data_IF_179123693963
#
_entry.id   IF_179123693963
#
_cell.length_a   1.000
_cell.length_b   1.000
_cell.length_c   1.000
_cell.angle_alpha   90.00
_cell.angle_beta   90.00
_cell.angle_gamma   90.00
#
_symmetry.space_group_name_H-M   'P 1'
#
loop_
_entity.id
_entity.type
_entity.pdbx_description
1 polymer ?
#
# COMPACT_ATOMS: atom_id res chain seq x y z
N UNK A 1 1.44 -17.98 45.55
CA UNK A 1 2.32 -18.43 44.84
C UNK A 1 2.45 -18.68 43.48
N UNK A 2 2.20 -17.37 42.48
CA UNK A 2 1.55 -17.22 41.00
C UNK A 2 2.26 -16.82 40.39
N UNK A 3 1.97 -17.57 39.24
CA UNK A 3 2.58 -18.08 37.84
C UNK A 3 2.46 -16.30 37.40
N UNK A 4 3.66 -15.97 36.34
CA UNK A 4 3.69 -14.54 35.73
C UNK A 4 4.27 -15.38 34.05
N UNK A 5 3.24 -15.83 33.28
CA UNK A 5 3.32 -15.98 32.14
C UNK A 5 3.20 -14.61 31.29
N UNK A 6 4.05 -13.98 30.60
CA UNK A 6 4.32 -13.08 29.86
C UNK A 6 3.97 -13.16 28.43
N UNK A 7 2.47 -12.94 28.21
CA UNK A 7 1.83 -12.90 26.63
C UNK A 7 1.94 -11.59 25.97
N UNK A 8 2.39 -12.05 24.67
CA UNK A 8 2.63 -10.76 23.59
C UNK A 8 1.62 -9.60 23.62
N UNK A 9 2.80 -8.76 23.26
CA UNK A 9 1.84 -7.45 22.79
C UNK A 9 3.16 -7.04 22.00
N UNK A 10 2.42 -7.73 20.84
CA UNK A 10 2.59 -7.05 19.32
C UNK A 10 1.27 -7.11 18.25
N UNK A 11 0.42 -6.23 18.85
CA UNK A 11 -0.89 -5.62 17.59
C UNK A 11 -1.10 -4.54 17.93
N UNK A 12 -0.42 -3.61 17.21
CA UNK A 12 -0.69 -2.37 17.50
C UNK A 12 -0.92 -1.91 15.99
N UNK A 13 -1.65 -2.69 14.88
CA UNK A 13 -2.08 -2.08 13.98
C UNK A 13 -2.89 -1.07 13.80
N UNK A 14 -2.70 -0.01 13.16
CA UNK A 14 -3.36 1.43 13.06
C UNK A 14 -5.16 1.11 13.35
N UNK A 15 -5.43 1.13 13.99
CA UNK A 15 -7.21 0.95 13.62
C UNK A 15 -7.34 2.08 12.67
N UNK A 16 -8.30 1.64 11.72
CA UNK A 16 -9.29 2.67 10.73
C UNK A 16 -10.32 3.45 11.22
N UNK A 17 -10.18 3.95 12.65
CA UNK A 17 -10.19 4.75 13.46
C UNK A 17 -9.65 6.00 13.88
N UNK A 18 -10.07 7.24 13.77
CA UNK A 18 -9.73 8.37 14.48
C UNK A 18 -8.19 8.65 14.36
N UNK A 19 -7.22 9.41 13.45
CA UNK A 19 -5.99 9.55 13.35
C UNK A 19 -5.64 10.56 15.39
N UNK A 20 -5.29 9.97 16.01
CA UNK A 20 -4.56 11.04 17.56
C UNK A 20 -4.38 12.14 17.08
N UNK A 21 -4.39 13.21 17.89
CA UNK A 21 -3.62 14.39 17.48
C UNK A 21 -2.46 14.90 18.13
N UNK A 22 -1.37 13.71 17.10
CA UNK A 22 0.16 14.03 16.90
C UNK A 22 0.88 14.14 15.96
N UNK A 23 1.64 15.08 16.19
CA UNK A 23 2.71 15.58 15.58
C UNK A 23 2.72 14.91 14.27
N UNK A 24 3.43 16.16 12.81
CA UNK A 24 3.46 16.03 11.43
C UNK A 24 4.00 15.01 11.30
N UNK A 25 5.19 14.05 11.86
CA UNK A 25 6.21 13.41 12.04
C UNK A 25 5.95 11.80 11.95
N UNK A 26 4.63 11.37 12.50
CA UNK A 26 3.89 10.25 12.71
C UNK A 26 4.28 9.21 11.57
N UNK A 27 3.97 9.82 10.41
CA UNK A 27 3.67 8.54 9.01
C UNK A 27 5.23 9.36 7.59
N UNK A 28 6.14 9.91 8.36
CA UNK A 28 7.28 9.76 7.95
C UNK A 28 8.26 8.08 7.15
N UNK A 29 7.64 6.83 7.69
CA UNK A 29 8.01 5.66 7.15
C UNK A 29 6.70 4.97 7.29
N UNK A 30 6.23 4.24 6.29
CA UNK A 30 4.87 3.41 6.50
C UNK A 30 5.17 2.17 7.43
N UNK A 31 4.47 1.26 7.90
CA UNK A 31 4.37 0.32 9.71
C UNK A 31 5.46 -1.03 8.50
N UNK A 32 5.10 -1.32 7.41
CA UNK A 32 5.36 -1.88 6.29
C UNK A 32 6.34 -1.93 5.81
N UNK A 33 7.24 -0.85 5.53
CA UNK A 33 8.52 -0.58 5.45
C UNK A 33 9.51 -0.82 6.64
N UNK A 34 9.16 -0.10 7.81
CA UNK A 34 10.10 -0.57 8.93
C UNK A 34 9.77 -1.78 9.33
N UNK A 35 8.71 -2.61 8.99
CA UNK A 35 9.21 -4.06 9.36
C UNK A 35 10.25 -4.95 8.51
N UNK A 36 10.03 -4.16 7.07
CA UNK A 36 10.85 -5.05 6.14
C UNK A 36 12.26 -4.43 6.66
N UNK A 37 12.64 -3.40 7.02
CA UNK A 37 14.03 -2.79 7.58
C UNK A 37 14.60 -3.65 9.06
N UNK A 38 13.59 -4.01 9.63
CA UNK A 38 13.77 -4.59 10.69
C UNK A 38 14.12 -6.42 10.61
N UNK A 39 13.47 -6.71 9.32
CA UNK A 39 13.74 -8.24 8.66
C UNK A 39 15.06 -8.23 7.89
N UNK A 40 15.17 -7.45 7.05
CA UNK A 40 16.32 -6.82 6.50
C UNK A 40 17.71 -7.10 7.44
N UNK A 41 17.74 -6.35 8.65
CA UNK A 41 18.94 -5.88 9.24
C UNK A 41 19.08 -7.45 9.98
N UNK A 42 17.66 -8.48 10.36
CA UNK A 42 18.12 -9.15 10.92
C UNK A 42 18.44 -10.75 10.32
N UNK A 43 18.34 -10.36 8.71
CA UNK A 43 18.67 -11.75 8.11
C UNK A 43 19.91 -11.58 7.26
N UNK A 44 20.54 -10.60 7.42
CA UNK A 44 22.07 -10.56 6.51
C UNK A 44 22.89 -11.18 7.43
N UNK A 45 23.49 -11.59 6.77
CA UNK A 45 24.59 -12.72 7.58
C UNK A 45 25.77 -11.53 7.81
N UNK A 46 26.88 -12.08 8.35
CA UNK A 46 28.44 -11.43 8.85
C UNK A 46 29.02 -10.98 7.66
N UNK A 47 28.48 -11.71 6.61
CA UNK A 47 29.22 -11.24 5.21
C UNK A 47 28.67 -10.27 4.49
N UNK A 48 27.47 -10.88 4.49
CA UNK A 48 26.37 -9.92 3.96
C UNK A 48 26.39 -8.36 4.85
N UNK A 49 26.78 -8.07 5.19
CA UNK A 49 26.93 -6.83 6.67
C UNK A 49 28.25 -6.20 6.36
N UNK A 50 29.26 -6.90 6.23
CA UNK A 50 30.54 -6.57 5.42
C UNK A 50 30.13 -6.01 4.12
N UNK A 51 29.71 -6.43 3.36
CA UNK A 51 29.01 -6.26 1.54
C UNK A 51 27.92 -5.15 1.58
N UNK A 52 27.38 -4.89 2.72
CA UNK A 52 26.35 -3.47 2.70
C UNK A 52 27.23 -2.71 3.73
N UNK A 53 28.62 -2.78 4.54
CA UNK A 53 29.24 -1.78 4.77
C UNK A 53 30.07 -0.91 3.41
N UNK A 54 30.65 -2.01 2.53
CA UNK A 54 31.45 -1.80 1.86
C UNK A 54 30.32 -0.66 0.49
N UNK A 55 29.01 -1.55 0.79
CA UNK A 55 28.37 -0.81 -0.61
C UNK A 55 27.87 0.62 0.09
N UNK A 56 27.96 0.83 0.91
CA UNK A 56 27.95 2.23 1.80
C UNK A 56 28.81 3.37 1.19
N UNK A 57 29.98 2.82 0.84
CA UNK A 57 31.10 3.54 0.85
C UNK A 57 31.01 5.15 -0.40
N UNK A 58 31.25 5.91 -0.27
CA UNK A 58 30.78 7.33 -0.74
C UNK A 58 29.43 7.78 -0.82
N UNK A 59 28.82 7.06 -0.10
CA UNK A 59 27.52 7.31 0.65
C UNK A 59 27.69 7.79 2.16
N UNK A 60 28.22 7.29 2.65
CA UNK A 60 28.40 7.31 4.03
C UNK A 60 29.88 7.99 4.50
N UNK A 61 30.28 9.11 5.24
CA UNK A 61 31.17 9.45 5.60
C UNK A 61 32.14 7.85 6.14
N UNK A 62 33.74 8.39 5.73
CA UNK A 62 34.59 6.72 5.82
C UNK A 62 34.51 6.65 7.60
N UNK A 63 34.21 8.44 8.38
CA UNK A 63 34.38 7.94 9.61
C UNK A 63 33.16 7.59 10.41
N UNK A 64 32.31 7.36 9.59
CA UNK A 64 30.75 6.29 10.29
C UNK A 64 31.02 4.72 10.02
N UNK A 65 31.51 4.62 8.96
CA UNK A 65 31.95 3.48 8.77
C UNK A 65 33.29 2.82 9.29
N UNK A 66 34.14 3.23 9.82
CA UNK A 66 35.15 3.03 10.47
C UNK A 66 35.38 1.98 12.03
N UNK A 67 34.19 2.77 12.65
CA UNK A 67 33.69 2.07 13.30
C UNK A 67 32.89 1.56 13.74
N UNK A 68 32.21 0.24 12.76
CA UNK A 68 30.91 -0.39 12.01
C UNK A 68 31.61 -1.98 13.12
N UNK A 69 30.55 -2.22 13.63
CA UNK A 69 30.90 -3.65 14.16
C UNK A 69 29.91 -4.23 13.41
N UNK A 70 30.35 -5.38 12.73
CA UNK A 70 29.40 -6.13 11.42
C UNK A 70 28.54 -6.87 11.76
N UNK A 71 28.54 -7.53 13.46
CA UNK A 71 28.08 -8.75 14.24
C UNK A 71 27.25 -8.09 14.67
N UNK A 72 26.88 -6.71 14.93
CA UNK A 72 26.03 -5.73 15.68
C UNK A 72 24.41 -5.29 14.98
N UNK A 73 23.39 -5.66 15.14
CA UNK A 73 21.86 -4.88 14.67
C UNK A 73 22.25 -3.23 14.74
N UNK A 74 22.56 -2.77 15.70
CA UNK A 74 22.45 -1.74 16.27
C UNK A 74 23.64 -0.65 14.97
N UNK A 75 24.77 -1.45 14.48
CA UNK A 75 25.43 -0.29 13.89
C UNK A 75 25.12 -0.58 12.05
N UNK A 76 24.16 -1.44 11.76
CA UNK A 76 23.57 -1.61 10.99
C UNK A 76 22.23 -1.17 10.77
N UNK A 77 21.92 -1.16 11.87
CA UNK A 77 20.33 -0.06 11.82
C UNK A 77 20.93 1.53 11.97
N UNK A 78 22.11 1.97 12.09
CA UNK A 78 22.50 3.46 12.04
C UNK A 78 23.32 3.52 10.50
N UNK A 79 23.65 2.65 9.72
CA UNK A 79 24.00 2.63 8.45
C UNK A 79 22.41 3.34 7.77
N UNK A 80 21.25 2.39 7.75
CA UNK A 80 19.97 2.30 7.44
C UNK A 80 20.00 4.08 7.51
N UNK A 81 19.48 4.17 8.79
CA UNK A 81 19.38 6.16 9.34
C UNK A 81 20.05 6.99 8.70
N UNK A 82 21.73 6.53 7.91
CA UNK A 82 22.33 7.79 7.27
C UNK A 82 21.92 7.68 6.27
N UNK A 83 21.29 6.71 5.45
CA UNK A 83 21.06 6.53 4.27
C UNK A 83 19.50 6.97 4.17
N UNK A 84 19.14 7.07 5.24
CA UNK A 84 17.69 7.79 5.05
C UNK A 84 17.86 9.75 5.27
N UNK A 85 19.07 10.06 6.08
CA UNK A 85 19.21 11.06 5.96
C UNK A 85 20.14 11.71 5.19
N UNK A 86 20.38 11.19 4.59
CA UNK A 86 20.59 11.69 3.00
C UNK A 86 20.20 11.25 1.98
N UNK A 87 18.60 11.13 1.89
CA UNK A 87 17.84 10.62 0.77
C UNK A 87 18.24 9.56 0.20
N UNK A 88 18.94 8.58 -0.06
CA UNK A 88 19.47 7.63 -0.61
C UNK A 88 18.61 6.73 -0.19
N UNK A 89 17.72 6.67 0.88
CA UNK A 89 17.19 5.12 1.11
C UNK A 89 15.72 6.11 1.64
N UNK A 90 14.41 5.78 0.77
CA UNK A 90 12.94 6.10 1.18
C UNK A 90 12.12 4.92 1.49
N UNK A 91 11.04 5.40 1.89
CA UNK A 91 9.56 4.52 1.57
C UNK A 91 9.62 4.81 0.06
N UNK A 92 9.84 5.69 -0.21
CA UNK A 92 9.78 5.71 -1.76
C UNK A 92 11.02 5.87 -3.59
N UNK A 93 11.69 5.35 -2.14
CA UNK A 93 13.60 5.55 -3.09
C UNK A 93 13.66 4.21 -2.34
N UNK A 94 13.72 2.63 -3.12
CA UNK A 94 14.42 1.45 -2.75
C UNK A 94 15.80 0.52 -3.53
N UNK A 95 15.51 1.49 -4.17
CA UNK A 95 16.84 1.11 -5.53
C UNK A 95 17.95 0.83 -5.06
N UNK A 96 18.46 1.26 -3.79
CA UNK A 96 19.92 1.14 -3.14
C UNK A 96 19.65 -0.55 -2.38
N UNK A 97 18.94 -0.34 -1.73
CA UNK A 97 18.47 -1.84 -1.41
C UNK A 97 19.31 -3.06 -2.44
N UNK A 98 17.60 -3.03 -3.62
CA UNK A 98 17.56 -3.86 -4.55
C UNK A 98 18.60 -3.72 -5.14
N UNK A 99 19.48 -2.97 -5.43
CA UNK A 99 20.72 -3.30 -6.43
C UNK A 99 21.47 -3.94 -5.32
N UNK A 100 21.72 -4.02 -4.30
CA UNK A 100 22.51 -4.53 -3.21
C UNK A 100 22.14 -5.89 -2.88
N UNK A 101 20.90 -5.98 -2.15
CA UNK A 101 19.92 -7.58 -2.65
C UNK A 101 20.20 -8.15 -3.91
N UNK A 102 20.30 -7.73 -5.06
CA UNK A 102 20.55 -8.10 -6.14
C UNK A 102 22.37 -8.80 -6.58
N UNK A 103 22.79 -7.53 -5.88
CA UNK A 103 24.53 -8.14 -6.01
C UNK A 103 24.85 -9.28 -4.81
N UNK A 104 24.12 -9.11 -3.81
CA UNK A 104 24.85 -10.38 -2.67
C UNK A 104 23.96 -11.50 -3.16
N UNK A 105 22.57 -11.55 -3.99
CA UNK A 105 22.19 -13.22 -4.46
C UNK A 105 21.03 -13.19 -3.25
N UNK A 106 20.56 -12.09 -2.67
CA UNK A 106 19.53 -12.38 -1.57
C UNK A 106 18.37 -12.01 -1.89
N UNK A 107 17.53 -12.92 -2.98
CA UNK A 107 16.81 -13.03 -3.36
C UNK A 107 15.22 -13.20 -3.15
N UNK A 108 15.43 -13.65 -1.98
CA UNK A 108 13.99 -13.73 -1.13
C UNK A 108 13.95 -12.40 -0.37
N UNK A 109 14.94 -11.52 0.23
CA UNK A 109 14.80 -10.50 0.80
C UNK A 109 14.27 -9.52 -0.28
N UNK A 110 14.80 -9.45 -1.40
CA UNK A 110 14.59 -8.67 -3.06
C UNK A 110 13.51 -8.95 -3.44
N UNK A 111 12.43 -9.90 -3.35
CA UNK A 111 11.10 -10.28 -3.59
C UNK A 111 10.22 -9.88 -2.45
N UNK A 112 10.43 -9.72 -1.33
CA UNK A 112 10.20 -8.98 0.00
C UNK A 112 10.19 -7.85 -0.59
N UNK A 113 11.27 -7.07 -0.69
CA UNK A 113 11.33 -5.48 -0.84
C UNK A 113 11.01 -4.75 -1.92
N UNK A 114 10.53 -6.00 -3.20
CA UNK A 114 9.27 -5.65 -4.35
C UNK A 114 8.07 -5.71 -4.06
N UNK A 115 7.65 -6.27 -2.91
CA UNK A 115 6.32 -6.43 -2.62
C UNK A 115 6.20 -5.62 -1.31
N UNK A 116 6.91 -5.06 -0.77
CA UNK A 116 6.79 -3.86 0.20
C UNK A 116 6.75 -2.10 -0.77
N UNK A 117 7.34 -2.67 -1.70
CA UNK A 117 7.35 -1.08 -2.62
C UNK A 117 5.86 -1.20 -3.13
N UNK A 118 5.37 -2.24 -3.96
CA UNK A 118 4.10 -2.37 -4.77
C UNK A 118 3.14 -1.71 -3.40
N UNK A 119 3.71 -2.45 -2.62
CA UNK A 119 2.03 -2.21 -1.38
C UNK A 119 1.94 -0.56 -1.26
N UNK A 120 3.54 0.36 -0.82
CA UNK A 120 3.30 1.14 -0.70
C UNK A 120 3.21 2.39 -2.05
N UNK A 121 2.81 2.06 -3.30
CA UNK A 121 2.79 2.25 -4.45
C UNK A 121 1.02 2.41 -4.47
N UNK A 122 0.67 1.21 -4.16
CA UNK A 122 -1.17 0.92 -3.97
C UNK A 122 -1.21 1.86 -3.14
N UNK A 123 -0.57 2.03 -2.05
CA UNK A 123 -0.96 3.25 -0.67
C UNK A 123 -0.94 4.38 -1.65
N UNK A 124 -0.06 4.74 -2.02
CA UNK A 124 -0.07 6.72 -2.45
C UNK A 124 -1.20 6.32 -3.64
N UNK A 125 -1.09 5.67 -4.77
CA UNK A 125 -2.26 5.25 -5.41
C UNK A 125 -3.52 6.27 -4.85
N UNK A 126 -3.81 5.08 -3.69
CA UNK A 126 -4.96 5.35 -3.21
C UNK A 126 -5.06 6.77 -2.56
N UNK A 127 -3.82 7.05 -2.10
CA UNK A 127 -3.66 8.47 -1.30
C UNK A 127 -4.11 9.71 -2.14
N UNK A 128 -3.38 9.36 -2.99
CA UNK A 128 -3.70 10.72 -4.80
C UNK A 128 -5.27 10.37 -4.94
N UNK A 129 -6.03 9.21 -4.88
CA UNK A 129 -7.20 9.10 -5.88
C UNK A 129 -8.29 9.94 -4.60
N UNK A 130 -8.05 9.53 -3.23
CA UNK A 130 -8.34 10.36 -2.13
C UNK A 130 -8.38 11.99 -2.28
N UNK A 131 -7.18 12.29 -2.31
CA UNK A 131 -7.14 13.83 -2.51
C UNK A 131 -7.99 14.23 -3.20
N UNK A 132 -8.26 13.96 -4.42
CA UNK A 132 -9.01 14.65 -5.37
C UNK A 132 -10.39 14.06 -5.29
N UNK A 133 -11.62 15.23 -5.42
CA UNK A 133 -12.79 15.34 -5.66
C UNK A 133 -13.32 14.55 -6.75
N UNK A 134 -12.90 14.77 -7.86
CA UNK A 134 -13.16 15.01 -9.32
C UNK A 134 -11.96 14.51 -10.16
N UNK A 135 -12.54 14.18 -11.56
CA UNK A 135 -11.47 13.62 -12.87
C UNK A 135 -10.83 15.47 -13.02
N UNK A 136 -11.92 16.37 -12.61
CA UNK A 136 -11.71 17.21 -13.48
C UNK A 136 -10.87 18.32 -12.41
N UNK A 137 -11.13 17.82 -11.22
CA UNK A 137 -10.52 18.62 -9.89
C UNK A 137 -8.58 17.96 -10.12
N UNK A 138 -8.60 16.99 -10.53
CA UNK A 138 -7.38 16.25 -10.58
C UNK A 138 -6.32 16.71 -12.11
N UNK A 139 -7.01 17.26 -13.03
CA UNK A 139 -6.60 17.61 -14.20
C UNK A 139 -6.44 18.89 -13.51
N UNK A 140 -7.21 19.60 -13.16
CA UNK A 140 -6.88 20.99 -12.69
C UNK A 140 -5.34 21.04 -11.83
N UNK A 141 -5.30 20.06 -10.89
CA UNK A 141 -4.40 20.62 -9.89
C UNK A 141 -2.81 19.40 -10.75
N UNK A 142 -3.30 18.35 -11.51
CA UNK A 142 -2.29 17.04 -11.80
C UNK A 142 -1.29 17.83 -12.33
N UNK A 143 -1.03 19.38 -13.20
CA UNK A 143 0.12 19.78 -14.15
C UNK A 143 1.48 19.96 -13.40
N UNK A 144 2.11 19.26 -12.05
CA UNK A 144 3.06 18.47 -11.45
C UNK A 144 3.16 17.36 -10.74
N UNK A 145 1.94 16.98 -10.96
CA UNK A 145 2.55 15.39 -10.47
C UNK A 145 3.48 14.20 -11.29
N UNK A 146 4.88 13.90 -11.37
CA UNK A 146 5.64 12.82 -11.40
C UNK A 146 4.75 11.77 -12.78
N UNK A 147 4.02 11.39 -13.88
CA UNK A 147 3.80 10.22 -14.90
C UNK A 147 3.66 8.63 -13.47
N UNK A 148 4.20 8.32 -13.03
CA UNK A 148 3.87 7.38 -12.24
C UNK A 148 2.79 6.22 -12.52
N UNK A 149 1.97 7.13 -12.00
CA UNK A 149 0.40 6.28 -11.92
C UNK A 149 -0.61 7.16 -12.03
N UNK A 150 -0.15 8.27 -12.67
CA UNK A 150 -1.57 9.18 -13.09
C UNK A 150 -2.81 8.21 -14.23
N UNK A 151 -3.05 7.75 -14.83
CA UNK A 151 -3.97 6.97 -15.48
C UNK A 151 -4.45 6.11 -14.58
N UNK A 152 -3.51 5.20 -13.51
CA UNK A 152 -4.33 4.76 -12.62
C UNK A 152 -5.53 5.54 -11.69
N UNK A 153 -5.09 6.57 -11.36
CA UNK A 153 -5.83 7.42 -10.26
C UNK A 153 -6.89 7.89 -11.05
N UNK A 154 -7.04 8.65 -12.34
CA UNK A 154 -7.77 9.05 -13.36
C UNK A 154 -8.92 8.06 -13.60
N UNK A 155 -8.61 7.11 -13.68
CA UNK A 155 -9.55 5.40 -14.31
C UNK A 155 -10.12 5.07 -12.69
N UNK A 156 -9.25 5.44 -11.59
CA UNK A 156 -10.34 4.98 -10.31
C UNK A 156 -11.73 6.41 -10.25
N UNK A 157 -10.89 7.79 -10.41
CA UNK A 157 -11.97 8.73 -10.22
C UNK A 157 -13.14 8.45 -10.63
N UNK A 158 -12.83 8.39 -12.66
CA UNK A 158 -14.11 8.42 -13.22
C UNK A 158 -14.84 6.34 -12.95
N UNK A 159 -14.43 6.16 -12.90
CA UNK A 159 -14.91 4.68 -12.18
C UNK A 159 -15.56 4.69 -11.22
N UNK A 160 -15.41 5.98 -9.91
CA UNK A 160 -15.91 6.52 -8.87
C UNK A 160 -17.31 6.89 -9.19
N UNK A 161 -17.15 8.01 -10.07
CA UNK A 161 -17.93 8.81 -10.17
C UNK A 161 -19.28 8.30 -11.54
N UNK A 162 -18.84 7.41 -12.01
CA UNK A 162 -19.83 6.30 -12.88
C UNK A 162 -20.82 5.61 -12.19
N UNK A 163 -20.16 5.05 -11.14
CA UNK A 163 -20.91 4.34 -10.25
C UNK A 163 -21.55 4.63 -8.94
N UNK A 164 -21.12 6.09 -8.22
CA UNK A 164 -21.90 6.71 -7.05
C UNK A 164 -22.80 5.85 -6.45
N UNK A 165 -23.93 5.98 -7.22
CA UNK A 165 -25.28 5.19 -6.46
C UNK A 165 -24.49 4.05 -5.89
N UNK A 166 -24.39 3.19 -6.70
CA UNK A 166 -24.08 1.58 -5.73
C UNK A 166 -22.99 1.71 -4.95
N UNK A 167 -21.68 2.50 -5.08
CA UNK A 167 -21.07 2.80 -3.82
C UNK A 167 -21.64 3.04 -2.98
N UNK A 168 -22.49 4.24 -2.79
CA UNK A 168 -22.99 4.50 -1.69
C UNK A 168 -23.73 3.58 -1.00
N UNK A 169 -24.41 2.55 -1.90
CA UNK A 169 -25.36 1.67 -1.37
C UNK A 169 -24.51 0.69 -0.39
N UNK A 170 -23.50 0.20 -0.80
CA UNK A 170 -22.48 -0.71 -0.49
C UNK A 170 -21.95 0.35 1.15
N UNK A 171 -21.74 1.52 0.50
CA UNK A 171 -21.10 2.07 1.74
C UNK A 171 -22.11 2.33 3.31
N UNK A 172 -23.36 2.60 2.98
CA UNK A 172 -24.45 2.41 3.31
C UNK A 172 -24.38 0.86 4.52
N UNK A 173 -24.57 -0.06 3.99
CA UNK A 173 -24.41 -1.42 4.23
C UNK A 173 -23.31 -1.47 5.12
N UNK A 174 -21.71 -1.10 4.94
CA UNK A 174 -20.87 -1.20 5.42
C UNK A 174 -20.97 -0.90 6.49
N UNK A 175 -21.50 0.90 6.68
CA UNK A 175 -21.78 1.30 7.92
C UNK A 175 -22.65 0.59 8.89
N UNK A 176 -23.11 -0.05 8.46
CA UNK A 176 -24.34 -0.79 9.25
C UNK A 176 -23.56 -1.94 10.38
N UNK A 177 -22.33 -2.34 9.60
CA UNK A 177 -21.43 -3.47 9.83
C UNK A 177 -20.58 -2.51 10.84
N UNK A 178 -21.18 -2.57 12.32
CA UNK A 178 -20.11 -1.85 13.81
C UNK A 178 -19.08 -2.14 14.05
N UNK A 179 -18.17 -3.27 13.38
CA UNK A 179 -17.40 -3.66 13.73
C UNK A 179 -15.80 -3.94 12.35
N UNK A 180 -15.28 -3.25 12.50
CA UNK A 180 -13.64 -3.04 11.78
C UNK A 180 -13.02 -4.53 11.42
N UNK A 181 -13.11 -5.77 12.25
CA UNK A 181 -12.81 -6.73 11.91
C UNK A 181 -13.57 -7.27 11.20
N UNK A 182 -14.85 -6.96 10.40
CA UNK A 182 -16.20 -7.49 9.45
C UNK A 182 -15.85 -6.76 8.04
N UNK A 183 -15.26 -5.28 8.35
CA UNK A 183 -14.71 -4.80 6.89
C UNK A 183 -13.97 -5.12 6.78
N UNK A 184 -13.06 -5.53 7.04
CA UNK A 184 -12.19 -6.05 6.61
C UNK A 184 -12.07 -7.80 5.99
N UNK A 185 -12.64 -8.29 6.54
CA UNK A 185 -13.32 -9.49 5.85
C UNK A 185 -13.86 -9.72 5.04
N UNK A 186 -14.69 -8.81 4.66
CA UNK A 186 -15.73 -8.29 3.78
C UNK A 186 -14.89 -8.02 2.39
N UNK A 187 -13.84 -6.87 2.45
CA UNK A 187 -12.68 -7.12 1.98
C UNK A 187 -11.62 -8.02 1.33
N UNK A 188 -11.50 -9.01 2.25
CA UNK A 188 -11.15 -10.30 2.18
C UNK A 188 -11.75 -11.09 1.28
N UNK A 189 -12.91 -11.41 1.49
CA UNK A 189 -14.17 -11.46 0.33
C UNK A 189 -14.14 -11.76 -1.24
N UNK A 190 -14.18 -10.47 -1.68
CA UNK A 190 -13.70 -9.62 -2.64
C UNK A 190 -12.78 -10.31 -3.36
N UNK A 191 -11.42 -10.47 -2.06
CA UNK A 191 -10.08 -11.11 -2.67
C UNK A 191 -9.98 -12.67 -2.76
N UNK A 192 -11.03 -13.44 -2.74
CA UNK A 192 -11.02 -14.72 -3.09
C UNK A 192 -11.28 -15.17 -4.42
N UNK A 193 -11.37 -14.29 -5.63
CA UNK A 193 -11.58 -14.39 -7.28
C UNK A 193 -10.88 -13.20 -7.74
N UNK A 194 -9.32 -12.68 -7.45
CA UNK A 194 -8.76 -11.74 -7.71
C UNK A 194 -8.91 -12.06 -9.30
N UNK A 195 -9.37 -10.59 -9.92
CA UNK A 195 -9.29 -10.18 -11.10
C UNK A 195 -8.94 -8.47 -11.24
N UNK A 196 -8.20 -8.20 -12.27
CA UNK A 196 -8.14 -6.74 -12.41
C UNK A 196 -9.54 -5.44 -11.97
N UNK A 197 -10.79 -6.33 -12.42
CA UNK A 197 -11.82 -5.65 -12.10
C UNK A 197 -12.14 -5.27 -10.79
N UNK A 198 -11.70 -6.93 -10.36
CA UNK A 198 -12.53 -6.97 -7.99
C UNK A 198 -11.19 -5.51 -7.80
N UNK A 199 -9.79 -5.89 -8.09
CA UNK A 199 -9.08 -4.59 -8.22
C UNK A 199 -9.16 -3.62 -7.64
N UNK A 200 -9.89 -3.41 -8.80
CA UNK A 200 -9.98 -1.43 -9.25
C UNK A 200 -11.46 -1.14 -8.19
N UNK A 201 -12.45 -2.50 -7.89
CA UNK A 201 -13.30 -2.11 -7.05
C UNK A 201 -13.13 -1.70 -5.67
N UNK A 202 -12.17 -3.11 -5.38
CA UNK A 202 -11.51 -2.92 -4.45
C UNK A 202 -10.72 -2.08 -3.78
N UNK A 203 -10.32 -1.03 -4.86
CA UNK A 203 -9.29 0.28 -4.58
C UNK A 203 -10.35 0.94 -4.15
N UNK A 204 -11.36 1.32 -5.44
CA UNK A 204 -12.59 2.25 -5.05
C UNK A 204 -13.58 2.31 -3.73
N UNK A 205 -13.37 1.18 -3.58
CA UNK A 205 -14.47 1.05 -1.90
C UNK A 205 -13.40 1.67 -1.32
N UNK A 206 -12.81 1.02 -1.27
CA UNK A 206 -11.72 1.39 -0.02
C UNK A 206 -11.19 2.82 0.22
N UNK A 207 -11.04 3.46 -0.97
CA UNK A 207 -10.57 4.56 -1.06
C UNK A 207 -12.16 5.55 -1.00
N UNK A 208 -12.69 5.53 -1.08
CA UNK A 208 -14.12 6.15 -0.66
C UNK A 208 -14.68 5.38 0.77
N UNK A 209 -14.70 4.76 1.37
CA UNK A 209 -14.51 4.07 2.62
C UNK A 209 -13.65 5.11 3.47
N UNK A 210 -12.24 5.43 3.10
CA UNK A 210 -11.48 6.62 3.99
C UNK A 210 -11.84 7.42 3.78
N UNK A 211 -11.95 8.32 2.91
CA UNK A 211 -12.63 9.37 2.77
C UNK A 211 -13.72 9.58 3.04
N UNK A 212 -14.29 8.80 3.66
CA UNK A 212 -15.95 9.30 4.43
C UNK A 212 -15.41 9.70 5.94
N UNK A 213 -14.61 8.76 6.61
CA UNK A 213 -13.83 9.31 7.71
C UNK A 213 -13.75 10.83 7.85
N UNK A 214 -13.68 11.68 7.04
CA UNK A 214 -14.03 13.29 6.77
C UNK A 214 -12.94 14.10 7.79
N UNK A 215 -11.16 13.04 7.34
CA UNK A 215 -10.45 14.34 7.69
C UNK A 215 -9.41 14.66 6.81
N UNK A 216 -9.11 15.86 7.09
CA UNK A 216 -7.57 16.77 6.11
C UNK A 216 -6.90 15.50 6.72
N UNK A 217 -6.22 14.55 6.07
CA UNK A 217 -5.31 13.73 6.83
C UNK A 217 -3.79 14.27 6.59
N UNK A 218 -2.80 14.36 6.90
CA UNK A 218 -1.72 14.33 6.92
C UNK A 218 -1.23 13.69 5.56
N UNK A 219 0.13 14.15 4.94
CA UNK A 219 0.46 13.35 3.75
C UNK A 219 0.94 12.09 4.43
N UNK A 220 0.59 11.25 3.46
CA UNK A 220 1.60 9.90 3.93
C UNK A 220 0.22 9.01 5.14
N UNK A 221 -0.96 9.66 5.43
CA UNK A 221 -1.65 8.67 6.52
C UNK A 221 -2.31 7.53 5.72
N UNK A 222 -3.09 7.82 4.90
CA UNK A 222 -4.04 6.48 3.64
C UNK A 222 -2.69 5.73 3.61
N UNK A 223 -1.63 5.76 3.11
CA UNK A 223 -0.37 5.35 2.98
C UNK A 223 -0.19 4.33 4.02
N UNK A 224 0.07 4.43 4.99
CA UNK A 224 0.66 3.83 6.83
C UNK A 224 -0.72 3.10 7.10
N UNK A 225 -2.18 4.07 6.86
CA UNK A 225 -3.31 3.44 6.74
C UNK A 225 -3.60 2.17 6.17
N UNK A 226 -3.37 2.08 4.99
CA UNK A 226 -3.85 0.57 3.93
C UNK A 226 -2.62 0.39 3.49
N UNK A 227 -1.03 0.38 4.02
CA UNK A 227 0.07 -0.79 3.76
C UNK A 227 0.15 -1.57 4.78
N UNK A 228 -0.64 -1.70 6.14
CA UNK A 228 -0.55 -2.95 6.81
C UNK A 228 -1.76 -3.61 6.79
N UNK A 229 -2.54 -3.20 6.09
CA UNK A 229 -3.76 -4.24 5.89
C UNK A 229 -4.04 -5.81 5.31
N UNK A 230 -4.59 -6.55 5.47
CA UNK A 230 -4.55 -8.09 5.28
C UNK A 230 -5.16 -7.45 3.52
N UNK A 231 -5.85 -6.69 3.46
CA UNK A 231 -6.31 -6.14 2.22
C UNK A 231 -5.50 -5.98 0.90
N UNK A 232 -4.34 -5.03 1.39
CA UNK A 232 -3.41 -4.68 0.65
C UNK A 232 -1.97 -5.47 0.65
N UNK A 233 -1.79 -7.06 1.55
CA UNK A 233 -1.22 -7.89 1.15
C UNK A 233 -1.84 -8.86 0.38
N UNK A 234 -2.99 -8.91 0.13
CA UNK A 234 -3.59 -9.80 -0.87
C UNK A 234 -3.73 -9.40 -2.05
N UNK A 235 -3.94 -7.66 -2.06
CA UNK A 235 -3.93 -7.32 -3.50
C UNK A 235 -2.56 -6.97 -3.86
N UNK A 236 -1.57 -6.57 -3.24
CA UNK A 236 -0.04 -6.92 -3.78
C UNK A 236 0.24 -8.15 -4.41
N UNK A 237 0.32 -9.15 -3.51
CA UNK A 237 0.14 -10.47 -3.73
C UNK A 237 -0.32 -10.82 -5.12
N UNK A 238 -1.37 -10.63 -5.39
CA UNK A 238 -2.17 -10.72 -7.05
C UNK A 238 -1.48 -9.94 -7.91
N UNK A 239 -1.25 -8.69 -7.55
CA UNK A 239 -0.81 -7.75 -8.58
C UNK A 239 0.46 -8.18 -8.99
N UNK A 240 1.01 -8.52 -8.35
CA UNK A 240 2.32 -8.74 -8.31
C UNK A 240 2.99 -9.92 -9.31
N UNK A 241 1.90 -11.35 -8.87
CA UNK A 241 1.34 -12.44 -9.87
C UNK A 241 1.38 -12.11 -11.06
N UNK A 242 0.38 -10.53 -11.12
CA UNK A 242 -0.06 -10.97 -12.60
C UNK A 242 0.84 -9.46 -13.38
N UNK A 243 2.07 -9.38 -13.42
CA UNK A 243 2.86 -8.46 -13.95
C UNK A 243 2.78 -6.85 -13.22
N UNK A 244 2.77 -6.68 -12.33
CA UNK A 244 2.61 -5.45 -11.87
C UNK A 244 1.85 -4.36 -11.99
N UNK A 245 2.22 -3.43 -11.66
CA UNK A 245 1.00 -1.87 -11.81
C UNK A 245 0.99 -1.91 -13.41
N UNK A 246 2.47 -2.01 -13.99
CA UNK A 246 2.71 -1.96 -15.60
C UNK A 246 1.63 -2.72 -16.57
N UNK A 247 1.50 -4.03 -15.78
CA UNK A 247 0.05 -4.94 -16.50
C UNK A 247 -1.32 -3.95 -16.03
N UNK A 248 -1.39 -3.90 -14.69
CA UNK A 248 -2.51 -3.02 -14.29
C UNK A 248 -2.94 -1.73 -15.18
N UNK A 249 -1.77 -0.93 -15.52
CA UNK A 249 -2.01 0.20 -16.51
C UNK A 249 -2.45 -0.40 -17.77
N UNK A 250 -1.76 -1.21 -18.23
CA UNK A 250 -1.91 -1.90 -19.64
C UNK A 250 -3.33 -2.48 -19.61
N UNK A 251 -3.78 -3.30 -18.66
CA UNK A 251 -5.44 -3.60 -18.60
C UNK A 251 -6.34 -2.41 -18.64
N UNK A 252 -6.31 -1.12 -17.90
CA UNK A 252 -6.63 0.23 -18.37
C UNK A 252 -6.95 0.56 -19.27
N UNK A 253 -5.84 1.03 -19.55
CA UNK A 253 -5.41 1.51 -21.40
C UNK A 253 -6.61 0.86 -22.44
N UNK A 254 -6.13 -0.37 -22.27
CA UNK A 254 -7.23 -1.40 -22.76
C UNK A 254 -8.79 -1.01 -23.14
N UNK A 255 -9.35 -0.99 -21.70
CA UNK A 255 -10.40 -0.33 -21.71
C UNK A 255 -11.23 1.04 -21.96
N UNK A 256 -9.85 1.93 -21.74
CA UNK A 256 -10.92 3.16 -21.93
C UNK A 256 -10.55 3.22 -23.41
N UNK A 257 -9.69 2.61 -24.39
CA UNK A 257 -9.77 2.54 -25.48
C UNK A 257 -11.11 1.79 -26.63
N UNK A 258 -11.40 0.56 -26.11
CA UNK A 258 -13.08 -0.34 -26.06
C UNK A 258 -13.90 0.58 -25.50
N UNK A 259 -13.88 1.61 -24.85
CA UNK A 259 -15.04 2.70 -24.24
C UNK A 259 -14.69 3.60 -25.65
N UNK A 260 -14.09 4.32 -26.16
CA UNK A 260 -14.06 5.01 -26.71
C UNK A 260 -14.58 4.18 -28.43
N UNK A 261 -14.06 3.36 -28.58
CA UNK A 261 -14.79 2.71 -29.50
C UNK A 261 -16.59 1.98 -29.33
N UNK A 262 -16.90 3.03 -28.53
CA UNK A 262 -18.75 2.75 -28.00
C UNK A 262 -19.41 1.43 -27.76
N UNK A 263 -18.21 0.17 -27.16
CA UNK A 263 -18.54 -1.23 -27.26
C UNK A 263 -18.56 -1.72 -25.91
N UNK A 264 -18.33 -0.96 -25.18
CA UNK A 264 -17.81 -1.87 -23.71
C UNK A 264 -17.59 -1.08 -22.21
N UNK A 265 -18.37 0.08 -22.33
CA UNK A 265 -18.61 0.77 -20.75
C UNK A 265 -19.49 0.29 -20.27
N UNK A 266 -19.95 -0.75 -20.92
CA UNK A 266 -20.93 -1.52 -19.87
C UNK A 266 -20.18 -2.26 -18.98
N UNK A 267 -19.25 -2.74 -19.54
CA UNK A 267 -18.91 -4.32 -18.51
C UNK A 267 -18.08 -3.99 -17.43
N UNK A 268 -17.03 -2.66 -16.80
CA UNK A 268 -17.09 -2.54 -15.82
C UNK A 268 -17.77 -1.72 -14.68
N UNK A 269 -19.20 -1.10 -15.27
CA UNK A 269 -20.09 -0.66 -14.58
C UNK A 269 -21.12 -1.99 -13.79
N UNK A 270 -21.15 -2.72 -14.76
CA UNK A 270 -21.81 -4.36 -14.74
C UNK A 270 -21.22 -5.19 -13.95
N UNK A 271 -19.54 -5.59 -14.00
CA UNK A 271 -18.85 -6.23 -12.54
C UNK A 271 -18.98 -5.68 -11.86
N UNK A 272 -18.46 -4.33 -11.28
CA UNK A 272 -18.43 -3.74 -10.09
C UNK A 272 -20.19 -3.79 -9.54
N UNK A 273 -21.17 -3.49 -10.60
CA UNK A 273 -22.39 -3.59 -9.94
C UNK A 273 -22.59 -5.20 -9.33
N UNK A 274 -22.12 -6.23 -10.07
CA UNK A 274 -22.38 -7.78 -9.78
C UNK A 274 -21.52 -8.35 -8.57
N UNK A 275 -19.80 -7.40 -8.07
CA UNK A 275 -19.52 -7.29 -6.99
C UNK A 275 -20.09 -6.55 -5.66
N UNK A 276 -20.43 -5.39 -6.08
CA UNK A 276 -21.23 -4.65 -4.68
C UNK A 276 -22.34 -5.64 -4.61
N UNK A 277 -23.47 -6.06 -5.62
CA UNK A 277 -24.40 -6.87 -5.35
C UNK A 277 -23.74 -8.26 -4.80
N UNK A 278 -22.75 -8.74 -4.59
CA UNK A 278 -22.19 -9.79 -4.09
C UNK A 278 -22.06 -9.55 -2.46
N UNK A 279 -21.22 -8.43 -2.79
CA UNK A 279 -21.18 -7.75 -1.08
C UNK A 279 -22.37 -7.73 -0.42
N UNK A 280 -23.06 -6.94 -1.02
CA UNK A 280 -24.40 -7.10 -0.45
C UNK A 280 -25.29 -8.12 0.11
N UNK A 281 -25.24 -9.13 -0.49
CA UNK A 281 -26.28 -10.38 -0.43
C UNK A 281 -24.74 -11.00 0.39
N UNK A 282 -23.84 -10.53 0.89
CA UNK A 282 -23.39 -11.73 1.77
C UNK A 282 -22.96 -10.93 3.35
N UNK A 283 -23.42 -9.51 3.20
CA UNK A 283 -23.39 -8.58 4.90
C UNK A 283 -24.89 -9.11 5.29
N UNK A 284 -25.61 -9.36 4.34
CA UNK A 284 -27.40 -9.69 5.04
C UNK A 284 -27.13 -11.35 5.65
N UNK A 285 -26.09 -12.00 4.96
CA UNK A 285 -26.13 -13.25 5.64
C UNK A 285 -25.13 -13.30 7.02
N UNK A 286 -24.48 -12.35 7.18
CA UNK A 286 -23.58 -12.35 8.15
C UNK A 286 -24.23 -11.34 9.49
N UNK A 287 -25.41 -10.61 9.50
CA UNK A 287 -26.30 -9.48 9.96
C UNK A 287 -27.03 -10.72 10.66
N UNK A 288 -27.43 -11.77 10.42
CA UNK A 288 -28.84 -13.14 10.67
C UNK A 288 -27.73 -14.13 11.92
#
# INVERSE_FOLDING_TARGET
MALRTATSGLNASCPPGRPPAYGIFRYEHPPIFKKFIVHFVRLLSNDDRVAFSYWCKGIVPGSKLDGINVGNDSDIYKLVEFLQSADELSFTNMSLLKEFLLSVGHHELLQELESVELCISIGCILEDYIKFKSVDDFHLKCMKLADSYATIVEFLLTTKEENQELISLVLEQLRQVSDDSKLLEILELLSSQLSWSIVTSTLVITGVLYASFGQVAASGYYVCAFSDTRTSELLTRWILKNGGLKAFDEFIRNKQEVASNGSALSSIGESIKENIKLLGNRIDIQSE
#
